data_IF_199512784683
#
_entry.id   IF_199512784683
#
_cell.length_a   1.000
_cell.length_b   1.000
_cell.length_c   1.000
_cell.angle_alpha   90.00
_cell.angle_beta   90.00
_cell.angle_gamma   90.00
#
_symmetry.space_group_name_H-M   'P 1'
#
loop_
_entity.id
_entity.type
_entity.pdbx_description
1 polymer ?
#
# COMPACT_ATOMS: atom_id res chain seq x y z
N UNK A 1 -18.33 -43.85 60.14
CA UNK A 1 -16.80 -43.17 60.43
C UNK A 1 -16.28 -44.48 59.24
N UNK A 2 -16.62 -44.64 57.92
CA UNK A 2 -16.22 -45.51 56.99
C UNK A 2 -14.77 -45.44 56.72
N UNK A 3 -13.48 -45.79 57.17
CA UNK A 3 -12.09 -45.42 56.52
C UNK A 3 -12.36 -46.06 55.28
N UNK A 4 -11.74 -45.18 54.75
CA UNK A 4 -10.98 -44.89 53.29
C UNK A 4 -9.60 -45.32 53.39
N UNK A 5 -9.81 -46.97 52.85
CA UNK A 5 -8.77 -47.90 52.77
C UNK A 5 -8.07 -47.30 51.51
N UNK A 6 -6.28 -46.44 51.98
CA UNK A 6 -5.60 -46.06 51.21
C UNK A 6 -5.17 -46.85 50.47
N UNK A 7 -5.48 -46.22 49.17
CA UNK A 7 -5.07 -47.59 47.76
C UNK A 7 -3.32 -47.62 47.85
N UNK A 8 -2.65 -48.66 48.01
CA UNK A 8 -1.32 -48.86 48.06
C UNK A 8 -0.52 -49.28 46.71
N UNK A 9 0.48 -49.06 45.83
CA UNK A 9 0.55 -49.61 44.94
C UNK A 9 2.13 -49.65 44.97
N UNK A 10 3.21 -50.79 45.11
CA UNK A 10 4.12 -50.95 44.67
C UNK A 10 4.96 -50.33 43.06
N UNK A 11 5.95 -49.24 43.05
CA UNK A 11 6.44 -48.45 42.29
C UNK A 11 8.14 -48.86 41.98
N UNK A 12 8.25 -49.28 40.60
CA UNK A 12 10.03 -49.13 40.45
C UNK A 12 10.10 -48.28 40.09
N UNK A 13 11.65 -47.49 41.45
CA UNK A 13 11.92 -45.84 41.55
C UNK A 13 12.44 -45.49 40.22
N UNK A 14 13.30 -46.76 39.41
CA UNK A 14 13.94 -46.67 38.00
C UNK A 14 12.80 -46.11 37.01
N UNK A 15 11.63 -45.63 36.92
CA UNK A 15 10.71 -45.77 35.98
C UNK A 15 9.91 -44.12 36.30
N UNK A 16 10.53 -44.01 37.29
CA UNK A 16 10.00 -42.60 38.14
C UNK A 16 10.48 -41.32 37.96
N UNK A 17 10.44 -39.80 37.03
CA UNK A 17 11.02 -39.06 37.90
C UNK A 17 10.98 -37.92 38.75
N UNK A 18 11.49 -37.81 39.57
CA UNK A 18 11.66 -37.10 41.07
C UNK A 18 12.14 -35.68 40.33
N UNK A 19 11.96 -34.64 40.67
CA UNK A 19 11.88 -33.17 41.20
C UNK A 19 11.99 -32.71 42.50
N UNK A 20 12.94 -31.99 42.67
CA UNK A 20 12.55 -31.13 43.97
C UNK A 20 12.08 -29.58 43.75
N UNK A 21 11.32 -29.35 45.16
CA UNK A 21 10.55 -28.35 44.59
C UNK A 21 11.14 -26.76 45.33
N UNK A 22 11.52 -26.02 44.54
CA UNK A 22 12.22 -24.77 44.51
C UNK A 22 11.72 -23.53 44.67
N UNK A 23 12.12 -22.55 45.38
CA UNK A 23 11.63 -21.24 45.76
C UNK A 23 12.46 -20.32 44.44
N UNK A 24 12.70 -20.10 43.43
CA UNK A 24 13.37 -19.61 42.33
C UNK A 24 12.23 -18.71 41.46
N UNK A 25 13.19 -18.09 40.82
CA UNK A 25 12.92 -17.11 39.84
C UNK A 25 11.94 -17.44 39.01
N UNK A 26 10.69 -17.29 38.79
CA UNK A 26 9.52 -17.27 37.64
C UNK A 26 9.68 -16.50 36.38
N UNK A 27 10.19 -17.21 35.22
CA UNK A 27 10.16 -15.89 34.38
C UNK A 27 9.05 -16.18 33.47
N UNK A 28 7.62 -15.90 33.49
CA UNK A 28 6.72 -15.75 32.35
C UNK A 28 6.82 -15.73 31.18
N UNK A 29 7.27 -16.56 30.53
CA UNK A 29 7.37 -16.44 29.04
C UNK A 29 6.68 -17.61 27.98
N UNK A 30 6.56 -17.58 27.11
CA UNK A 30 6.38 -18.24 26.05
C UNK A 30 6.92 -18.58 24.55
N UNK A 31 7.59 -19.43 24.60
CA UNK A 31 8.35 -20.18 22.92
C UNK A 31 7.25 -19.89 21.95
N UNK A 32 7.65 -19.49 21.07
CA UNK A 32 7.23 -19.37 19.55
C UNK A 32 8.15 -18.96 18.62
N UNK A 33 8.22 -19.68 17.32
CA UNK A 33 8.45 -19.98 16.23
C UNK A 33 8.43 -18.71 15.44
N UNK A 34 9.38 -17.75 15.08
CA UNK A 34 9.62 -16.21 15.31
C UNK A 34 9.91 -16.92 12.91
N UNK A 35 9.40 -16.07 12.17
CA UNK A 35 10.03 -16.34 10.62
C UNK A 35 10.14 -14.54 10.64
N UNK A 36 11.58 -14.78 9.83
CA UNK A 36 12.07 -13.61 9.38
C UNK A 36 11.37 -13.27 8.16
N UNK A 37 10.90 -11.69 8.25
CA UNK A 37 10.76 -11.50 6.60
C UNK A 37 10.58 -10.27 6.71
N UNK A 38 10.58 -9.46 5.68
CA UNK A 38 11.20 -8.24 5.29
C UNK A 38 10.08 -6.96 5.69
N UNK A 39 10.51 -6.18 5.97
CA UNK A 39 9.22 -4.73 6.60
C UNK A 39 8.14 -4.51 5.75
N UNK A 40 8.14 -4.53 4.18
CA UNK A 40 7.22 -4.69 3.78
C UNK A 40 7.54 -5.18 2.37
N UNK A 41 6.70 -6.02 2.11
CA UNK A 41 6.81 -6.44 0.99
C UNK A 41 5.57 -5.92 -0.23
N UNK A 42 5.63 -5.04 -1.60
CA UNK A 42 4.96 -4.40 -2.38
C UNK A 42 4.68 -5.17 -3.63
N UNK A 43 3.19 -5.79 -3.87
CA UNK A 43 3.20 -6.05 -5.27
C UNK A 43 2.94 -5.16 -6.58
N UNK A 44 3.89 -6.08 -7.48
CA UNK A 44 3.71 -5.52 -9.12
C UNK A 44 2.61 -6.06 -9.56
N UNK A 45 2.15 -5.09 -10.09
CA UNK A 45 1.29 -5.10 -11.06
C UNK A 45 1.35 -4.16 -12.20
N UNK A 46 0.78 -5.15 -13.24
CA UNK A 46 0.27 -3.80 -14.41
C UNK A 46 -0.49 -3.08 -14.40
N UNK A 47 -0.45 -1.57 -14.65
CA UNK A 47 -1.55 -0.94 -14.78
C UNK A 47 -2.00 -1.07 -16.28
N UNK A 48 -1.38 -1.19 -16.74
CA UNK A 48 -1.62 -1.51 -18.99
C UNK A 48 -1.56 -3.30 -19.05
N UNK A 49 -2.65 -3.28 -20.08
CA UNK A 49 -2.27 -4.79 -20.58
C UNK A 49 -1.23 -4.76 -21.79
N UNK A 50 -0.69 -6.01 -22.07
CA UNK A 50 -0.17 -6.27 -22.98
C UNK A 50 0.72 -7.35 -22.99
N UNK A 51 1.54 -7.62 -23.81
CA UNK A 51 2.83 -9.05 -23.87
C UNK A 51 3.88 -8.77 -23.75
N UNK A 52 4.06 -9.55 -22.91
CA UNK A 52 5.73 -9.31 -22.44
C UNK A 52 6.78 -9.57 -23.09
N UNK A 53 7.80 -8.25 -23.34
CA UNK A 53 8.26 -8.23 -24.55
C UNK A 53 9.85 -8.57 -24.05
N UNK A 54 10.30 -8.02 -22.94
CA UNK A 54 11.56 -8.49 -22.23
C UNK A 54 11.55 -8.32 -20.54
N UNK A 55 12.06 -9.70 -19.58
CA UNK A 55 12.32 -9.27 -18.43
C UNK A 55 13.42 -8.85 -18.51
N UNK A 56 13.87 -7.87 -17.90
CA UNK A 56 15.16 -6.63 -17.79
C UNK A 56 15.58 -6.94 -15.84
N UNK A 57 14.80 -7.55 -15.09
CA UNK A 57 15.09 -8.00 -14.20
C UNK A 57 14.14 -9.27 -13.95
N UNK A 58 15.46 -10.17 -13.01
CA UNK A 58 15.25 -11.34 -12.78
C UNK A 58 15.30 -11.25 -11.31
N UNK A 59 13.86 -12.62 -10.68
CA UNK A 59 14.03 -12.90 -8.90
C UNK A 59 15.35 -13.00 -8.71
N UNK A 60 15.55 -12.04 -7.18
CA UNK A 60 16.44 -11.99 -6.55
C UNK A 60 17.53 -10.61 -7.01
N UNK A 61 16.94 -9.99 -7.75
CA UNK A 61 17.60 -8.77 -8.62
C UNK A 61 17.17 -7.36 -7.71
N UNK A 62 18.61 -6.79 -7.26
CA UNK A 62 18.44 -5.63 -6.65
C UNK A 62 17.72 -4.62 -7.91
N UNK A 63 16.54 -3.60 -6.89
CA UNK A 63 15.75 -2.78 -7.90
C UNK A 63 15.78 -1.42 -7.24
N UNK A 64 15.87 -0.17 -7.96
CA UNK A 64 16.07 1.40 -7.40
C UNK A 64 14.53 1.62 -7.61
N UNK A 65 13.85 2.24 -7.01
CA UNK A 65 13.28 3.25 -7.21
C UNK A 65 12.91 3.78 -8.57
N UNK A 66 11.99 2.79 -9.59
CA UNK A 66 11.86 3.60 -11.00
C UNK A 66 12.21 2.97 -12.21
N UNK A 67 13.18 1.95 -11.37
CA UNK A 67 13.93 0.92 -12.38
C UNK A 67 12.82 0.06 -13.21
N UNK A 68 13.13 -0.19 -14.51
CA UNK A 68 12.16 -0.89 -15.03
C UNK A 68 12.28 -2.33 -14.72
N UNK A 69 11.42 -3.32 -14.53
CA UNK A 69 11.64 -4.64 -14.07
C UNK A 69 10.95 -5.54 -15.21
N UNK A 70 9.66 -5.16 -15.75
CA UNK A 70 9.56 -6.30 -17.50
C UNK A 70 8.97 -4.97 -18.64
N UNK A 71 9.13 -4.94 -19.37
CA UNK A 71 8.45 -4.07 -20.84
C UNK A 71 7.33 -5.14 -21.12
N UNK A 72 6.30 -4.73 -21.97
CA UNK A 72 5.04 -4.64 -22.03
C UNK A 72 5.07 -4.37 -23.24
N UNK A 73 4.89 -4.81 -24.50
CA UNK A 73 4.02 -4.49 -25.86
C UNK A 73 2.61 -4.38 -26.20
N UNK A 74 2.21 -3.29 -26.81
CA UNK A 74 0.59 -3.52 -27.00
C UNK A 74 0.19 -2.58 -27.68
N UNK A 75 0.08 -3.65 -29.37
CA UNK A 75 -0.51 -2.69 -30.59
C UNK A 75 -1.17 -1.92 -30.80
N UNK A 76 -2.06 -2.66 -29.71
CA UNK A 76 -3.49 -1.52 -29.89
C UNK A 76 -3.30 0.09 -29.53
N UNK A 77 -2.58 0.34 -28.46
CA UNK A 77 -2.09 1.26 -27.74
C UNK A 77 -1.45 2.16 -28.72
N UNK A 78 -0.66 1.52 -29.18
CA UNK A 78 0.26 2.26 -30.41
C UNK A 78 -0.66 2.68 -31.48
N UNK A 79 -1.61 2.28 -32.35
CA UNK A 79 -2.03 2.66 -33.14
C UNK A 79 -3.31 3.70 -32.52
N UNK A 80 -3.70 3.63 -31.35
CA UNK A 80 -4.11 4.63 -30.70
C UNK A 80 -3.74 6.13 -30.48
N UNK A 81 -2.20 5.82 -30.05
CA UNK A 81 -1.50 7.16 -30.13
C UNK A 81 -1.36 7.57 -31.61
N UNK A 82 -1.44 6.16 -32.61
CA UNK A 82 -1.14 7.34 -33.92
C UNK A 82 -2.16 7.99 -34.32
N UNK A 83 -3.43 7.36 -34.12
CA UNK A 83 -4.84 7.75 -34.27
C UNK A 83 -4.80 9.60 -33.64
N UNK A 84 -4.46 9.41 -32.65
CA UNK A 84 -4.61 10.46 -31.58
C UNK A 84 -3.87 11.98 -32.33
N UNK A 85 -2.42 11.54 -32.79
CA UNK A 85 -1.93 12.13 -33.16
C UNK A 85 -2.20 12.64 -34.48
N UNK A 86 -2.60 11.97 -35.19
CA UNK A 86 -3.43 12.46 -36.07
C UNK A 86 -4.59 13.56 -36.36
N UNK A 87 -5.02 13.13 -35.37
CA UNK A 87 -6.32 13.78 -35.30
C UNK A 87 -5.57 15.27 -35.05
N UNK A 88 -4.48 15.00 -34.03
CA UNK A 88 -4.30 16.52 -33.68
C UNK A 88 -3.61 17.47 -34.51
N UNK A 89 -2.99 16.48 -35.52
CA UNK A 89 -2.46 17.30 -36.97
C UNK A 89 -3.53 18.03 -37.98
N UNK A 90 -4.29 17.17 -37.88
CA UNK A 90 -5.57 17.59 -39.25
C UNK A 90 -6.11 18.54 -38.39
N UNK A 91 -6.06 18.81 -36.45
CA UNK A 91 -6.99 19.81 -36.41
C UNK A 91 -5.80 21.24 -36.46
N UNK A 92 -4.98 21.17 -36.08
CA UNK A 92 -3.80 21.97 -36.34
C UNK A 92 -3.66 22.85 -37.35
N UNK A 93 -3.14 21.83 -38.73
CA UNK A 93 -4.19 22.37 -40.43
C UNK A 93 -4.90 23.11 -40.53
N UNK A 94 -6.20 22.36 -39.74
CA UNK A 94 -7.74 23.16 -40.04
C UNK A 94 -7.77 24.64 -39.18
N UNK A 95 -7.05 24.99 -37.70
CA UNK A 95 -7.06 26.03 -37.65
C UNK A 95 -6.08 26.75 -38.22
N UNK A 96 -4.70 26.37 -38.80
CA UNK A 96 -3.80 27.11 -40.07
C UNK A 96 -4.71 27.76 -40.87
N UNK A 97 -5.34 26.97 -41.50
CA UNK A 97 -6.27 27.13 -42.50
C UNK A 97 -7.21 28.27 -42.25
N UNK A 98 -7.85 28.08 -41.52
CA UNK A 98 -9.19 28.94 -40.93
C UNK A 98 -8.47 30.39 -40.85
N UNK A 99 -7.32 30.78 -39.79
CA UNK A 99 -6.64 31.99 -39.78
C UNK A 99 -6.46 32.20 -41.10
N UNK A 100 -5.37 31.60 -42.02
CA UNK A 100 -4.98 32.13 -43.35
C UNK A 100 -6.51 32.49 -44.07
N UNK A 101 -7.52 31.97 -43.65
CA UNK A 101 -8.98 32.73 -44.62
C UNK A 101 -9.46 34.00 -43.58
N UNK A 102 -9.28 34.02 -42.70
CA UNK A 102 -10.09 35.23 -41.58
C UNK A 102 -9.20 36.57 -41.94
N UNK A 103 -7.41 36.02 -42.13
CA UNK A 103 -6.87 37.12 -42.46
C UNK A 103 -6.70 37.49 -44.18
N UNK A 104 -7.28 36.86 -45.24
CA UNK A 104 -7.74 37.04 -45.99
C UNK A 104 -8.96 38.37 -46.24
N UNK A 105 -9.69 37.78 -45.44
CA UNK A 105 -11.44 38.40 -45.42
C UNK A 105 -10.91 39.80 -44.82
N UNK A 106 -10.59 39.77 -43.59
CA UNK A 106 -9.66 41.19 -43.04
C UNK A 106 -9.56 42.22 -43.67
N UNK A 107 -8.53 41.34 -44.84
CA UNK A 107 -7.82 42.68 -45.61
C UNK A 107 -8.38 43.08 -47.08
N UNK A 108 -9.57 42.06 -47.15
CA UNK A 108 -10.71 42.14 -48.40
C UNK A 108 -11.55 43.48 -47.93
N UNK A 109 -11.84 43.51 -46.59
CA UNK A 109 -12.93 44.22 -45.81
C UNK A 109 -12.08 45.55 -45.24
N UNK A 110 -11.23 45.36 -45.06
CA UNK A 110 -10.26 46.87 -44.74
C UNK A 110 -10.03 47.68 -46.20
N UNK A 111 -10.09 47.32 -47.08
CA UNK A 111 -10.13 47.96 -48.66
C UNK A 111 -10.78 48.08 -48.87
N UNK A 112 -12.46 47.69 -48.84
CA UNK A 112 -13.57 47.87 -48.79
C UNK A 112 -14.12 49.19 -47.55
N UNK A 113 -13.79 49.08 -46.65
CA UNK A 113 -13.83 50.28 -46.13
C UNK A 113 -12.99 51.46 -46.23
N UNK A 114 -11.74 51.53 -47.02
CA UNK A 114 -10.81 52.51 -47.08
C UNK A 114 -11.39 53.33 -48.59
N UNK A 115 -11.96 52.77 -49.46
CA UNK A 115 -13.21 53.19 -50.38
C UNK A 115 -13.77 53.42 -50.10
N UNK A 116 -14.73 53.12 -49.27
CA UNK A 116 -16.24 53.89 -48.66
C UNK A 116 -15.69 55.01 -47.81
N UNK A 117 -14.57 54.86 -47.08
CA UNK A 117 -13.83 56.37 -46.62
C UNK A 117 -13.77 57.28 -47.24
N UNK A 118 -12.87 57.03 -48.64
CA UNK A 118 -12.52 58.60 -49.21
C UNK A 118 -14.32 58.50 -50.14
N UNK A 119 -14.97 57.63 -50.36
CA UNK A 119 -16.50 58.09 -50.77
C UNK A 119 -16.86 59.27 -50.37
N UNK A 120 -17.19 59.25 -48.90
CA UNK A 120 -17.53 59.68 -47.64
C UNK A 120 -16.66 61.11 -48.08
N UNK A 121 -15.67 61.58 -48.18
CA UNK A 121 -15.20 62.16 -48.52
C UNK A 121 -14.91 63.18 -50.03
N UNK A 122 -15.27 62.46 -50.58
CA UNK A 122 -15.24 63.56 -52.29
C UNK A 122 -17.08 63.25 -51.90
N UNK A 123 -18.10 62.56 -51.33
CA UNK A 123 -19.60 63.33 -51.29
C UNK A 123 -19.61 64.47 -50.55
N UNK A 124 -18.59 64.63 -49.47
CA UNK A 124 -18.66 65.41 -48.40
C UNK A 124 -18.47 67.08 -48.85
N UNK A 125 -17.45 66.74 -49.97
CA UNK A 125 -16.84 67.82 -50.28
C UNK A 125 -17.79 68.34 -51.55
N UNK A 126 -18.47 67.51 -52.15
CA UNK A 126 -19.76 68.17 -53.06
C UNK A 126 -20.62 68.60 -52.62
N UNK A 127 -21.35 68.02 -51.35
CA UNK A 127 -22.17 68.73 -50.32
C UNK A 127 -22.10 70.27 -50.07
N UNK A 128 -20.87 70.00 -49.23
CA UNK A 128 -20.22 71.27 -48.67
C UNK A 128 -20.54 72.67 -50.17
N UNK A 129 -19.80 72.03 -51.15
CA UNK A 129 -19.37 73.04 -52.37
C UNK A 129 -21.28 73.47 -52.93
N UNK A 130 -21.92 72.66 -52.70
CA UNK A 130 -23.28 73.06 -53.18
C UNK A 130 -24.54 73.54 -52.43
N UNK A 131 -24.01 73.69 -50.79
CA UNK A 131 -24.38 73.96 -49.71
C UNK A 131 -24.35 75.82 -49.62
N UNK A 132 -22.57 75.36 -49.99
CA UNK A 132 -22.37 76.93 -50.32
C UNK A 132 -23.30 78.28 -51.14
N UNK A 133 -23.11 77.21 -52.41
CA UNK A 133 -24.01 77.93 -53.66
C UNK A 133 -25.17 78.30 -53.29
N UNK A 134 -25.71 77.10 -52.69
CA UNK A 134 -27.34 77.50 -52.14
C UNK A 134 -27.22 78.69 -51.16
N UNK A 135 -26.80 78.86 -50.49
CA UNK A 135 -26.03 80.28 -49.46
C UNK A 135 -26.88 81.43 -50.69
N UNK A 136 -25.66 81.13 -51.54
CA UNK A 136 -25.86 82.67 -52.19
C UNK A 136 -27.01 82.42 -53.66
N UNK A 137 -28.50 81.66 -53.10
CA UNK A 137 -28.66 81.04 -54.38
C UNK A 137 -28.53 80.91 -55.67
N UNK A 138 -27.02 80.32 -55.42
CA UNK A 138 -26.50 80.51 -57.19
C UNK A 138 -26.92 78.73 -57.76
N UNK A 139 -27.41 78.00 -57.24
CA UNK A 139 -28.00 76.86 -57.70
C UNK A 139 -29.51 76.36 -57.43
N UNK A 140 -30.10 74.92 -58.05
CA UNK A 140 -31.31 74.72 -58.04
C UNK A 140 -31.41 74.18 -56.39
N UNK A 141 -32.73 73.79 -55.72
CA UNK A 141 -32.82 73.27 -54.53
C UNK A 141 -32.69 71.62 -54.95
N UNK A 142 -32.66 71.53 -56.35
CA UNK A 142 -32.46 69.51 -56.51
C UNK A 142 -31.34 69.14 -56.16
N UNK A 143 -30.62 69.98 -56.90
CA UNK A 143 -28.84 70.16 -57.14
C UNK A 143 -27.88 69.94 -55.87
N UNK A 144 -28.81 70.83 -54.31
CA UNK A 144 -28.54 70.42 -53.45
C UNK A 144 -28.86 69.36 -52.47
N UNK A 145 -30.35 69.03 -52.70
CA UNK A 145 -31.10 68.00 -52.09
C UNK A 145 -30.13 66.53 -52.74
N UNK A 146 -29.67 66.60 -54.11
CA UNK A 146 -29.18 65.42 -54.60
C UNK A 146 -27.69 65.22 -54.12
N UNK A 147 -26.93 66.50 -53.83
CA UNK A 147 -25.53 65.92 -53.23
C UNK A 147 -25.95 66.06 -51.50
N UNK A 148 -26.72 66.32 -50.87
CA UNK A 148 -26.92 66.13 -49.66
C UNK A 148 -27.28 64.54 -49.19
N UNK A 149 -28.36 63.93 -50.28
CA UNK A 149 -28.71 62.62 -50.32
C UNK A 149 -27.41 61.38 -50.30
N UNK A 150 -26.73 61.91 -51.56
CA UNK A 150 -25.41 61.13 -52.02
C UNK A 150 -24.73 60.86 -50.66
N UNK A 151 -24.30 62.61 -49.89
CA UNK A 151 -23.57 62.28 -48.82
C UNK A 151 -23.87 60.98 -47.50
N UNK A 152 -25.25 61.56 -47.75
CA UNK A 152 -26.33 60.89 -46.17
C UNK A 152 -26.03 59.12 -46.80
N UNK A 153 -26.26 58.95 -47.41
CA UNK A 153 -25.75 57.75 -48.04
C UNK A 153 -24.35 57.00 -47.99
N UNK A 154 -23.76 57.21 -49.03
CA UNK A 154 -22.04 57.40 -48.56
C UNK A 154 -21.81 57.09 -46.48
N UNK A 155 -22.33 58.34 -45.99
CA UNK A 155 -21.83 57.99 -44.25
C UNK A 155 -22.84 56.50 -44.05
N UNK A 156 -23.92 56.69 -44.56
CA UNK A 156 -24.74 55.11 -44.42
C UNK A 156 -23.82 54.17 -44.62
N UNK A 157 -23.48 53.88 -45.40
CA UNK A 157 -22.84 53.12 -46.33
C UNK A 157 -20.94 52.48 -45.01
N UNK A 158 -20.33 53.55 -44.89
CA UNK A 158 -19.45 53.60 -44.08
C UNK A 158 -19.39 53.24 -43.20
N UNK A 159 -20.71 53.59 -42.02
CA UNK A 159 -21.09 53.08 -40.98
C UNK A 159 -21.09 51.63 -40.72
N UNK A 160 -22.25 50.95 -41.95
CA UNK A 160 -22.53 49.48 -42.14
C UNK A 160 -21.43 48.54 -42.01
N UNK A 161 -20.19 49.12 -43.30
CA UNK A 161 -19.01 48.24 -43.05
C UNK A 161 -18.07 48.40 -42.20
N UNK A 162 -18.27 49.33 -40.92
CA UNK A 162 -17.89 49.64 -39.86
C UNK A 162 -18.26 48.26 -38.80
N UNK A 163 -19.26 48.26 -38.64
CA UNK A 163 -20.52 47.48 -37.99
C UNK A 163 -19.95 46.39 -38.36
N UNK A 164 -19.76 45.84 -39.58
CA UNK A 164 -19.62 44.12 -40.49
C UNK A 164 -18.30 44.13 -39.77
N UNK A 165 -17.23 45.23 -39.68
CA UNK A 165 -15.61 44.95 -39.39
C UNK A 165 -15.50 44.34 -37.93
N UNK A 166 -16.19 45.26 -37.31
CA UNK A 166 -16.12 44.69 -35.42
C UNK A 166 -17.11 43.28 -35.37
N UNK A 167 -18.44 43.23 -35.93
CA UNK A 167 -19.09 42.22 -35.85
C UNK A 167 -17.64 41.27 -36.52
N UNK A 168 -17.67 40.86 -37.74
CA UNK A 168 -16.79 39.75 -37.95
C UNK A 168 -15.79 39.72 -37.36
N UNK A 169 -14.52 40.49 -36.73
CA UNK A 169 -13.22 40.66 -35.57
C UNK A 169 -14.28 39.61 -34.38
N UNK A 170 -15.00 40.05 -33.89
CA UNK A 170 -15.88 39.76 -32.58
C UNK A 170 -15.68 37.85 -33.04
N UNK A 171 -16.61 37.68 -34.19
CA UNK A 171 -16.87 36.23 -34.20
C UNK A 171 -15.54 35.13 -34.48
N UNK A 172 -14.66 35.97 -35.82
CA UNK A 172 -13.51 35.61 -35.98
C UNK A 172 -12.35 35.40 -34.68
N UNK A 173 -12.72 36.37 -33.31
CA UNK A 173 -11.94 35.84 -32.44
C UNK A 173 -12.85 34.80 -31.40
N UNK A 174 -13.89 35.16 -30.79
CA UNK A 174 -14.70 33.95 -30.78
C UNK A 174 -14.07 32.23 -31.06
N UNK A 175 -14.06 32.14 -32.57
CA UNK A 175 -13.80 31.14 -33.26
C UNK A 175 -12.73 30.39 -33.40
N UNK A 176 -11.49 31.05 -33.13
CA UNK A 176 -9.87 30.93 -32.51
C UNK A 176 -9.66 30.90 -31.39
N UNK A 177 -10.42 31.06 -30.74
CA UNK A 177 -10.42 30.88 -29.17
C UNK A 177 -10.91 29.47 -28.94
N UNK A 178 -12.08 29.25 -29.50
CA UNK A 178 -12.76 27.37 -29.70
C UNK A 178 -11.55 27.19 -30.04
N UNK A 179 -11.37 26.87 -30.82
CA UNK A 179 -10.01 25.88 -31.74
C UNK A 179 -9.06 26.00 -31.30
N UNK A 180 -8.68 27.40 -30.05
CA UNK A 180 -7.60 26.98 -29.26
C UNK A 180 -8.03 26.15 -28.49
N UNK A 181 -9.16 26.21 -28.19
CA UNK A 181 -9.97 24.89 -26.30
C UNK A 181 -9.58 23.82 -26.82
N UNK A 182 -10.11 23.60 -27.81
CA UNK A 182 -10.16 21.83 -28.62
C UNK A 182 -8.94 21.49 -28.89
N UNK A 183 -7.64 22.27 -29.84
CA UNK A 183 -6.36 21.76 -29.77
C UNK A 183 -5.75 21.69 -28.84
N UNK A 184 -5.90 22.22 -27.11
CA UNK A 184 -5.57 22.05 -25.99
C UNK A 184 -5.99 20.96 -25.24
N UNK A 185 -7.36 20.49 -25.55
CA UNK A 185 -7.80 19.68 -24.95
C UNK A 185 -7.32 17.83 -25.95
N UNK A 186 -7.08 18.37 -27.18
CA UNK A 186 -6.53 17.62 -28.28
C UNK A 186 -5.15 17.14 -27.69
N UNK A 187 -4.12 18.19 -27.46
CA UNK A 187 -2.73 17.51 -26.98
C UNK A 187 -2.64 16.95 -25.61
N UNK A 188 -3.93 17.28 -24.63
CA UNK A 188 -4.09 16.45 -23.36
C UNK A 188 -4.35 15.17 -23.71
N UNK A 189 -5.22 14.77 -24.43
CA UNK A 189 -5.49 13.56 -25.11
C UNK A 189 -4.05 12.81 -25.61
N UNK A 190 -2.92 12.99 -26.64
CA UNK A 190 -2.23 12.73 -27.08
C UNK A 190 -0.99 12.31 -25.70
N UNK A 191 -1.04 13.54 -24.74
CA UNK A 191 -0.39 13.30 -23.57
C UNK A 191 -0.79 12.33 -22.71
N UNK A 192 -1.89 11.87 -22.46
CA UNK A 192 -2.28 10.69 -21.66
C UNK A 192 -1.98 9.83 -22.01
N UNK A 193 -2.61 9.78 -23.63
CA UNK A 193 -2.09 8.09 -23.75
C UNK A 193 -0.83 7.68 -24.14
N UNK A 194 0.33 8.87 -24.26
CA UNK A 194 1.59 8.49 -24.42
C UNK A 194 2.04 8.53 -22.83
N UNK A 195 1.34 8.52 -21.70
CA UNK A 195 1.03 8.25 -20.36
C UNK A 195 1.15 6.77 -20.25
N UNK A 196 -0.14 6.20 -20.98
CA UNK A 196 -0.54 5.24 -20.58
C UNK A 196 0.93 4.15 -21.78
N UNK A 197 1.00 4.53 -22.76
CA UNK A 197 2.51 3.90 -23.24
C UNK A 197 3.82 3.75 -22.50
N UNK A 198 3.91 4.53 -21.64
CA UNK A 198 5.30 4.64 -20.68
C UNK A 198 5.03 3.42 -19.79
N UNK A 199 3.66 3.46 -19.60
CA UNK A 199 3.24 2.06 -18.18
C UNK A 199 3.45 0.84 -18.61
N UNK A 200 3.65 1.15 -20.02
CA UNK A 200 4.24 -0.87 -20.65
C UNK A 200 5.58 -1.23 -20.06
N UNK A 201 6.00 -0.17 -19.92
CA UNK A 201 7.42 -0.17 -18.83
C UNK A 201 6.71 -0.39 -17.21
N UNK A 202 6.78 -1.72 -16.74
CA UNK A 202 6.67 -2.17 -15.31
C UNK A 202 7.90 -1.72 -14.59
N UNK A 203 7.52 -1.15 -13.44
CA UNK A 203 8.68 -0.20 -12.77
C UNK A 203 8.65 -0.21 -11.38
N UNK A 204 9.66 -0.25 -10.66
CA UNK A 204 9.60 -0.71 -8.94
C UNK A 204 9.15 0.35 -8.52
N UNK A 205 8.56 0.53 -7.23
CA UNK A 205 7.89 1.81 -6.75
C UNK A 205 9.08 1.85 -5.54
N UNK A 206 9.57 1.21 -5.08
CA UNK A 206 10.60 1.17 -4.00
C UNK A 206 11.86 0.72 -4.30
N UNK A 207 12.68 0.82 -3.41
CA UNK A 207 14.15 0.28 -3.41
C UNK A 207 14.09 -0.97 -2.64
N UNK A 208 14.63 -2.10 -3.24
CA UNK A 208 14.33 -3.27 -2.53
C UNK A 208 15.10 -4.70 -3.55
N UNK A 209 14.64 -5.71 -3.71
CA UNK A 209 14.59 -7.13 -4.32
C UNK A 209 13.30 -7.75 -4.85
N UNK A 210 13.59 -7.98 -6.30
CA UNK A 210 12.47 -9.03 -6.22
C UNK A 210 12.33 -10.38 -5.85
N UNK A 211 11.59 -10.48 -5.20
CA UNK A 211 11.06 -11.29 -4.25
C UNK A 211 10.47 -12.74 -5.38
N UNK A 212 9.47 -12.49 -6.07
CA UNK A 212 8.79 -13.32 -7.18
C UNK A 212 8.51 -12.69 -8.55
N UNK A 213 9.00 -13.15 -9.26
CA UNK A 213 8.13 -12.70 -10.56
C UNK A 213 7.43 -13.37 -11.78
N UNK A 214 6.27 -13.52 -11.54
CA UNK A 214 5.70 -14.89 -12.38
C UNK A 214 4.92 -13.92 -13.27
N UNK A 215 6.07 -14.20 -14.35
CA UNK A 215 5.73 -14.06 -15.66
C UNK A 215 6.79 -14.64 -16.70
N UNK A 216 6.60 -14.88 -17.65
CA UNK A 216 7.25 -15.65 -19.36
C UNK A 216 7.06 -14.63 -20.11
N UNK A 217 8.37 -14.48 -20.77
CA UNK A 217 8.29 -13.90 -21.88
C UNK A 217 7.15 -14.35 -23.08
N UNK A 218 6.69 -13.49 -23.77
CA UNK A 218 5.40 -14.02 -24.69
C UNK A 218 3.69 -13.89 -24.05
N UNK A 219 3.85 -14.12 -22.89
CA UNK A 219 2.97 -14.29 -21.87
C UNK A 219 1.95 -13.03 -21.87
N UNK A 220 0.68 -12.65 -22.54
CA UNK A 220 -0.21 -11.98 -21.82
C UNK A 220 -0.69 -11.79 -20.78
N UNK A 221 -0.70 -10.39 -19.87
CA UNK A 221 -0.90 -9.77 -18.89
C UNK A 221 -2.03 -8.81 -19.17
N UNK A 222 -3.17 -8.80 -18.37
CA UNK A 222 -4.22 -8.05 -17.81
C UNK A 222 -3.85 -7.05 -17.27
N UNK A 223 -4.42 -5.66 -17.56
CA UNK A 223 -4.89 -4.69 -16.63
C UNK A 223 -4.28 -4.92 -15.09
N UNK A 224 -3.64 -4.22 -13.67
CA UNK A 224 -4.04 -4.86 -12.57
C UNK A 224 -3.82 -6.35 -12.25
N UNK A 225 -3.12 -7.29 -13.31
CA UNK A 225 -2.64 -8.33 -12.85
C UNK A 225 -1.46 -8.15 -12.45
N UNK A 226 -1.44 -9.28 -10.85
CA UNK A 226 -0.49 -9.38 -10.14
C UNK A 226 0.84 -9.79 -11.15
N UNK A 227 1.89 -9.92 -10.72
CA UNK A 227 3.19 -10.07 -11.89
C UNK A 227 4.07 -10.59 -10.63
N UNK A 228 4.45 -9.99 -9.81
CA UNK A 228 5.38 -10.23 -8.91
C UNK A 228 5.12 -9.46 -7.46
N UNK A 229 6.24 -9.60 -6.76
CA UNK A 229 7.04 -8.83 -5.74
C UNK A 229 7.90 -8.15 -5.12
N UNK A 230 7.93 -7.39 -4.67
CA UNK A 230 9.51 -6.28 -4.28
C UNK A 230 9.50 -6.33 -2.80
N UNK A 231 10.91 -7.04 -1.86
CA UNK A 231 10.80 -7.00 -0.66
C UNK A 231 11.62 -6.05 -0.31
N UNK A 232 10.54 -5.02 0.50
CA UNK A 232 11.69 -3.70 1.24
C UNK A 232 12.20 -4.69 1.80
N UNK A 233 14.03 -4.39 1.76
CA UNK A 233 15.03 -5.60 2.83
C UNK A 233 15.73 -4.38 3.73
N UNK A 234 15.82 -2.92 3.87
CA UNK A 234 16.03 -1.52 4.43
C UNK A 234 15.85 -2.18 6.05
N UNK A 235 15.14 -3.17 6.45
CA UNK A 235 14.81 -3.90 7.79
C UNK A 235 14.05 -4.67 7.88
N UNK A 236 13.82 -5.24 8.69
CA UNK A 236 13.32 -6.96 8.86
C UNK A 236 12.25 -6.67 10.61
N UNK A 237 11.32 -7.50 9.83
CA UNK A 237 10.44 -8.27 11.12
C UNK A 237 10.66 -9.67 11.45
N UNK A 238 9.91 -10.17 12.32
CA UNK A 238 9.90 -11.60 12.41
C UNK A 238 8.65 -11.56 12.79
N UNK A 239 7.79 -12.46 12.01
CA UNK A 239 6.70 -12.85 12.13
C UNK A 239 6.33 -13.97 13.18
N UNK A 240 5.59 -14.02 14.32
CA UNK A 240 5.20 -15.56 14.71
C UNK A 240 3.47 -15.85 14.91
N UNK A 241 3.25 -17.09 15.16
CA UNK A 241 2.18 -17.58 15.13
C UNK A 241 1.93 -18.23 17.22
N UNK A 242 1.04 -17.04 17.81
CA UNK A 242 0.93 -17.51 19.31
C UNK A 242 -0.52 -18.22 19.22
N UNK A 243 -0.14 -19.57 20.71
CA UNK A 243 -1.63 -19.67 20.59
C UNK A 243 -3.03 -19.10 21.20
N UNK A 244 -4.49 -18.97 20.82
CA UNK A 244 -5.50 -18.34 21.32
C UNK A 244 -5.18 -17.92 23.01
N UNK A 245 -4.76 -19.08 23.65
CA UNK A 245 -5.18 -19.31 24.63
C UNK A 245 -4.45 -18.01 25.41
N UNK A 246 -3.08 -17.19 24.79
CA UNK A 246 -2.37 -16.07 25.24
C UNK A 246 -3.43 -14.88 24.81
N UNK A 247 -4.12 -14.53 23.56
CA UNK A 247 -4.79 -13.88 23.37
C UNK A 247 -4.58 -12.25 24.20
N UNK A 248 -5.28 -12.52 25.38
CA UNK A 248 -5.76 -11.61 26.41
C UNK A 248 -4.31 -11.06 26.70
N UNK A 249 -3.44 -11.88 27.06
CA UNK A 249 -2.28 -11.45 27.45
C UNK A 249 -0.88 -10.26 26.61
N UNK A 250 -1.19 -11.25 25.28
CA UNK A 250 -0.21 -10.80 24.37
C UNK A 250 -0.23 -8.95 23.68
N UNK A 251 0.25 -8.24 23.90
CA UNK A 251 0.00 -6.96 23.60
C UNK A 251 1.17 -6.27 23.14
N UNK A 252 1.09 -5.10 22.05
CA UNK A 252 1.88 -4.18 21.73
C UNK A 252 2.80 -3.83 22.76
N UNK A 253 4.42 -3.68 22.59
CA UNK A 253 5.37 -3.57 23.36
C UNK A 253 5.64 -4.67 24.26
N UNK A 254 5.47 -5.39 24.52
CA UNK A 254 6.04 -6.86 25.37
C UNK A 254 7.19 -7.04 24.40
N UNK A 255 8.27 -7.19 25.50
CA UNK A 255 9.45 -7.84 25.11
C UNK A 255 9.91 -9.09 24.89
N UNK A 256 10.43 -9.71 23.94
CA UNK A 256 10.94 -11.22 23.71
C UNK A 256 12.32 -10.75 22.83
N UNK A 257 12.65 -12.25 23.43
CA UNK A 257 14.19 -12.36 23.24
C UNK A 257 14.67 -13.84 22.35
N UNK A 258 15.68 -13.56 21.56
CA UNK A 258 16.18 -14.97 21.15
C UNK A 258 17.52 -15.19 20.99
N UNK A 259 17.90 -16.35 21.02
CA UNK A 259 19.46 -16.62 21.46
C UNK A 259 19.99 -17.08 19.88
N UNK A 260 20.93 -16.58 19.21
CA UNK A 260 22.39 -17.35 17.93
C UNK A 260 23.53 -16.77 18.15
N UNK A 261 23.78 -18.03 17.92
CA UNK A 261 25.12 -18.36 17.71
C UNK A 261 25.96 -17.58 19.23
N UNK A 262 25.12 -18.28 20.27
CA UNK A 262 25.80 -17.94 21.36
C UNK A 262 25.41 -16.28 22.06
N UNK A 263 24.72 -15.49 21.10
CA UNK A 263 24.47 -14.18 21.74
C UNK A 263 22.85 -13.91 21.80
N UNK A 264 21.97 -13.26 22.50
CA UNK A 264 21.40 -12.77 23.16
C UNK A 264 20.50 -11.21 22.42
N UNK A 265 19.55 -11.66 21.58
CA UNK A 265 18.85 -10.74 20.48
C UNK A 265 17.92 -10.21 21.25
N UNK A 266 17.19 -9.27 21.26
CA UNK A 266 16.21 -8.04 21.91
C UNK A 266 14.61 -7.88 20.71
N UNK A 267 14.06 -8.55 20.69
CA UNK A 267 12.61 -7.74 19.72
C UNK A 267 11.70 -7.26 20.82
N UNK A 268 11.07 -6.74 19.99
CA UNK A 268 9.70 -6.15 21.03
C UNK A 268 8.04 -6.54 19.91
N UNK A 269 7.09 -6.55 20.26
CA UNK A 269 5.88 -7.07 19.90
C UNK A 269 5.27 -5.37 19.53
N UNK A 270 5.61 -4.90 17.72
CA UNK A 270 4.93 -4.41 17.20
C UNK A 270 3.53 -4.08 17.33
N UNK A 271 2.91 -5.48 16.86
CA UNK A 271 1.75 -5.47 16.20
C UNK A 271 1.22 -6.72 16.78
N UNK A 272 0.09 -7.14 17.07
CA UNK A 272 -0.94 -8.23 17.27
C UNK A 272 -1.86 -7.92 16.52
N UNK A 273 -2.71 -9.23 15.36
CA UNK A 273 -3.50 -9.49 14.91
C UNK A 273 -4.50 -9.71 15.61
N UNK A 274 -5.49 -9.28 15.70
CA UNK A 274 -6.93 -9.63 16.59
C UNK A 274 -7.76 -11.47 16.16
N UNK A 275 -7.49 -11.58 14.36
CA UNK A 275 -7.62 -12.85 13.70
C UNK A 275 -7.59 -14.16 14.33
N UNK A 276 -7.91 -14.76 14.93
CA UNK A 276 -7.72 -16.17 15.25
C UNK A 276 -7.80 -17.08 14.34
N UNK A 277 -6.88 -17.97 13.79
CA UNK A 277 -7.06 -19.03 12.52
C UNK A 277 -6.59 -20.19 13.00
N UNK A 278 -6.91 -21.23 13.18
CA UNK A 278 -6.26 -22.75 13.54
C UNK A 278 -6.50 -22.56 14.77
N UNK A 279 -6.92 -21.84 15.59
CA UNK A 279 -6.37 -21.60 17.59
C UNK A 279 -5.23 -20.90 17.75
N UNK A 280 -4.62 -20.31 16.84
CA UNK A 280 -3.65 -19.31 16.36
C UNK A 280 -3.87 -17.74 16.16
N UNK A 281 -3.15 -16.75 16.79
CA UNK A 281 -3.18 -15.53 15.90
C UNK A 281 -1.47 -15.00 15.80
N UNK A 282 -1.60 -14.32 14.84
CA UNK A 282 -0.56 -13.62 14.56
C UNK A 282 -0.09 -12.45 14.87
N UNK A 283 1.40 -12.54 15.49
CA UNK A 283 2.35 -10.98 15.98
C UNK A 283 3.45 -10.51 15.32
N UNK A 284 3.65 -9.75 15.29
CA UNK A 284 4.69 -9.56 14.32
C UNK A 284 5.58 -8.66 15.57
N UNK A 285 7.32 -8.99 15.80
CA UNK A 285 8.33 -8.28 16.49
C UNK A 285 9.10 -7.62 15.03
N UNK A 286 9.66 -6.45 16.26
CA UNK A 286 10.85 -5.80 15.62
C UNK A 286 11.73 -5.76 16.43
N UNK A 287 13.18 -5.65 16.17
CA UNK A 287 14.44 -5.64 16.56
C UNK A 287 14.61 -4.58 17.34
N UNK A 288 15.17 -4.60 18.33
CA UNK A 288 15.04 -3.95 19.82
C UNK A 288 16.68 -3.74 19.97
N UNK A 289 17.26 -2.66 19.30
CA UNK A 289 18.58 -2.46 19.77
C UNK A 289 19.70 -3.64 18.42
N UNK A 290 20.64 -4.30 18.91
CA UNK A 290 21.27 -5.45 17.70
C UNK A 290 20.80 -6.18 17.29
N UNK A 291 20.99 -6.82 15.71
CA UNK A 291 20.48 -7.46 15.38
C UNK A 291 21.39 -8.43 14.35
N UNK A 292 21.41 -9.64 13.98
CA UNK A 292 22.14 -10.45 14.04
C UNK A 292 22.78 -9.74 12.19
N UNK A 293 24.40 -9.95 11.94
CA UNK A 293 24.70 -9.54 10.93
C UNK A 293 23.95 -10.12 9.54
N UNK A 294 24.01 -11.29 9.64
CA UNK A 294 23.34 -12.04 8.66
C UNK A 294 22.09 -12.93 8.08
N UNK A 295 21.12 -11.68 8.21
CA UNK A 295 20.22 -11.93 8.75
C UNK A 295 19.81 -12.35 6.69
N UNK A 296 18.42 -12.85 7.34
CA UNK A 296 17.94 -13.82 5.71
C UNK A 296 16.49 -13.89 6.17
N UNK A 297 15.19 -13.44 4.98
CA UNK A 297 13.89 -13.82 4.74
C UNK A 297 13.93 -15.27 4.77
N UNK A 298 13.23 -15.65 5.70
CA UNK A 298 12.57 -17.08 5.73
C UNK A 298 13.26 -18.09 6.96
N UNK A 299 14.43 -17.40 7.49
CA UNK A 299 15.00 -17.80 9.18
C UNK A 299 14.07 -17.95 9.98
N UNK A 300 14.10 -19.06 10.72
CA UNK A 300 13.36 -19.49 12.04
C UNK A 300 13.97 -18.59 12.71
N UNK A 301 13.71 -18.56 14.12
CA UNK A 301 14.26 -18.05 15.59
C UNK A 301 13.63 -18.14 16.55
N UNK A 302 13.78 -19.17 17.35
CA UNK A 302 12.78 -19.33 18.72
C UNK A 302 12.84 -18.32 19.71
N UNK A 303 11.68 -17.41 19.57
CA UNK A 303 11.71 -16.60 20.21
C UNK A 303 11.13 -16.75 21.58
N UNK A 304 11.19 -16.25 23.07
CA UNK A 304 10.81 -16.31 24.12
C UNK A 304 9.94 -14.76 24.19
N UNK A 305 8.75 -15.17 24.28
CA UNK A 305 8.09 -13.92 24.28
C UNK A 305 7.72 -13.55 25.91
N UNK A 306 8.00 -12.60 26.64
CA UNK A 306 8.18 -12.07 28.11
C UNK A 306 6.12 -11.64 28.22
N UNK A 307 5.60 -12.71 29.18
CA UNK A 307 4.43 -12.49 29.47
C UNK A 307 4.03 -11.51 30.60
N UNK A 308 4.97 -11.67 31.19
CA UNK A 308 4.88 -11.06 32.81
C UNK A 308 6.06 -10.51 33.31
N UNK A 309 6.18 -9.80 34.49
CA UNK A 309 7.46 -9.75 34.83
C UNK A 309 7.91 -11.36 35.85
N UNK A 310 9.23 -11.15 35.81
CA UNK A 310 9.87 -11.99 36.56
C UNK A 310 10.05 -12.02 37.96
N UNK A 311 9.07 -12.90 38.77
CA UNK A 311 9.01 -12.94 40.35
C UNK A 311 9.79 -14.38 41.14
N UNK A 312 9.74 -14.11 42.27
CA UNK A 312 10.06 -15.79 42.62
C UNK A 312 8.84 -16.46 43.07
N UNK A 313 8.89 -17.67 43.15
CA UNK A 313 7.60 -18.53 43.05
C UNK A 313 8.43 -19.72 43.58
N UNK A 314 7.21 -20.35 43.87
CA UNK A 314 7.53 -22.03 44.02
C UNK A 314 7.16 -22.81 42.89
N UNK A 315 8.10 -23.69 42.21
CA UNK A 315 8.32 -24.34 41.04
C UNK A 315 8.41 -25.48 41.31
N UNK A 316 7.91 -26.37 40.39
CA UNK A 316 8.23 -27.54 40.18
C UNK A 316 8.20 -27.96 38.05
N UNK A 317 9.48 -28.50 37.83
CA UNK A 317 9.45 -28.65 36.20
C UNK A 317 8.63 -29.47 35.57
N UNK A 318 8.04 -29.34 34.67
CA UNK A 318 7.68 -29.83 33.39
C UNK A 318 7.50 -31.41 33.39
N UNK A 319 6.50 -31.98 33.57
CA UNK A 319 6.36 -33.91 33.44
C UNK A 319 5.05 -34.11 32.86
N UNK A 320 5.00 -35.30 33.17
CA UNK A 320 3.87 -36.20 32.43
C UNK A 320 2.62 -36.36 33.59
N UNK A 321 2.74 -35.92 34.57
CA UNK A 321 1.92 -35.58 35.55
C UNK A 321 0.68 -35.03 35.36
N UNK A 322 1.10 -33.76 34.62
CA UNK A 322 -0.26 -32.82 33.83
C UNK A 322 -0.89 -33.83 33.30
N UNK A 323 -0.80 -34.44 32.27
CA UNK A 323 -1.31 -34.76 31.30
C UNK A 323 -2.38 -36.09 32.07
N UNK A 324 -2.05 -36.28 33.48
CA UNK A 324 -3.10 -37.61 34.25
C UNK A 324 -3.95 -36.76 35.05
N UNK A 325 -2.86 -35.73 35.83
CA UNK A 325 -3.50 -35.09 36.80
C UNK A 325 -4.13 -33.85 36.29
N UNK A 326 -4.55 -32.82 35.62
CA UNK A 326 -4.97 -31.96 34.89
C UNK A 326 -4.14 -31.04 35.98
N UNK A 327 -2.95 -31.06 36.80
CA UNK A 327 -2.41 -30.15 37.51
C UNK A 327 -3.03 -29.86 38.95
N UNK A 328 -4.16 -30.81 39.02
CA UNK A 328 -4.89 -30.88 40.41
C UNK A 328 -4.28 -31.32 41.87
N UNK A 329 -3.21 -32.56 41.46
CA UNK A 329 -2.52 -32.89 42.83
C UNK A 329 -1.18 -33.91 42.10
N UNK A 330 -0.29 -34.04 43.50
CA UNK A 330 1.12 -34.47 42.66
C UNK A 330 1.01 -36.21 43.90
N UNK A 331 2.19 -36.89 43.48
CA UNK A 331 2.50 -37.44 44.69
C UNK A 331 4.17 -36.97 45.19
N UNK A 332 4.23 -36.73 46.63
CA UNK A 332 5.26 -35.84 47.10
C UNK A 332 5.90 -37.28 48.22
N UNK A 333 7.09 -37.09 48.37
CA UNK A 333 7.79 -38.26 48.85
C UNK A 333 8.01 -38.02 50.18
N UNK A 334 7.89 -39.27 51.24
CA UNK A 334 8.32 -38.85 52.37
C UNK A 334 9.73 -38.48 52.66
N UNK A 335 10.44 -37.71 53.66
CA UNK A 335 11.35 -37.63 54.17
C UNK A 335 12.17 -39.25 53.85
N UNK A 336 12.34 -40.20 54.12
CA UNK A 336 13.29 -41.71 53.90
C UNK A 336 13.01 -41.79 52.26
N UNK A 337 12.13 -41.00 51.94
CA UNK A 337 11.94 -41.49 50.08
C UNK A 337 11.48 -42.80 50.09
N UNK A 338 10.54 -43.42 50.74
CA UNK A 338 10.78 -44.54 50.63
C UNK A 338 8.82 -44.95 50.07
N UNK A 339 8.15 -43.76 50.29
CA UNK A 339 6.72 -43.91 50.08
C UNK A 339 6.59 -42.18 49.73
N UNK A 340 5.34 -42.17 48.69
CA UNK A 340 4.74 -41.03 48.06
C UNK A 340 3.19 -40.77 47.99
N UNK A 341 2.95 -39.95 48.58
CA UNK A 341 1.74 -39.65 49.70
C UNK A 341 0.74 -38.63 48.18
N UNK A 342 0.14 -38.65 47.82
CA UNK A 342 -1.07 -38.05 46.69
C UNK A 342 -1.44 -36.50 47.46
N UNK A 343 -1.44 -35.38 46.86
CA UNK A 343 -1.41 -34.65 47.92
C UNK A 343 -2.09 -33.19 46.52
N UNK A 344 -2.98 -32.69 46.85
CA UNK A 344 -4.13 -31.11 45.95
C UNK A 344 -2.45 -30.67 46.03
N UNK A 345 -2.57 -30.50 45.05
CA UNK A 345 -2.18 -28.49 44.68
C UNK A 345 -2.79 -27.52 43.60
N UNK A 346 -2.68 -26.70 43.71
CA UNK A 346 -3.06 -25.87 43.03
C UNK A 346 -1.72 -24.96 41.85
N UNK A 347 -1.66 -24.68 40.60
CA UNK A 347 -0.78 -24.61 39.43
C UNK A 347 -1.43 -23.25 39.37
N UNK A 348 -0.61 -22.42 38.84
CA UNK A 348 -0.45 -20.86 38.59
C UNK A 348 -0.14 -20.64 37.19
N UNK A 349 0.58 -19.99 37.18
CA UNK A 349 1.32 -19.74 36.02
C UNK A 349 2.48 -20.93 35.35
N UNK A 350 2.46 -21.17 33.73
CA UNK A 350 3.11 -21.39 33.31
C UNK A 350 4.56 -21.10 32.36
N UNK A 351 6.17 -21.95 32.19
CA UNK A 351 6.58 -21.55 30.95
C UNK A 351 6.60 -22.79 30.68
N UNK A 352 7.89 -22.73 29.22
CA UNK A 352 8.07 -23.95 28.50
C UNK A 352 8.81 -25.00 29.13
N UNK A 353 9.53 -24.35 30.74
CA UNK A 353 10.37 -25.40 31.60
C UNK A 353 9.45 -25.89 33.00
N UNK A 354 8.64 -24.78 33.34
CA UNK A 354 8.46 -25.13 34.73
C UNK A 354 7.03 -24.71 35.12
N UNK A 355 6.18 -25.23 36.17
CA UNK A 355 5.07 -24.71 36.73
C UNK A 355 4.95 -24.27 37.90
N UNK A 356 4.80 -22.99 37.91
CA UNK A 356 4.44 -22.02 39.32
C UNK A 356 3.16 -22.98 40.07
N UNK A 357 3.55 -23.23 41.07
CA UNK A 357 2.89 -23.68 42.17
C UNK A 357 2.38 -22.94 43.66
N UNK A 358 0.83 -22.56 43.43
CA UNK A 358 0.29 -20.86 43.93
C UNK A 358 -0.10 -21.57 45.40
N UNK A 359 -0.43 -22.92 45.78
CA UNK A 359 -0.65 -23.64 47.29
C UNK A 359 -0.57 -25.34 47.37
N UNK A 360 -0.24 -25.78 48.07
CA UNK A 360 0.23 -27.26 48.41
C UNK A 360 1.22 -27.97 48.32
N UNK A 361 2.49 -27.40 48.02
CA UNK A 361 4.12 -27.70 48.02
C UNK A 361 4.75 -26.62 48.60
N UNK A 362 5.69 -27.09 49.63
CA UNK A 362 6.83 -26.34 50.15
C UNK A 362 8.11 -26.02 49.39
N UNK A 363 9.00 -25.29 49.75
CA UNK A 363 10.38 -25.59 49.27
C UNK A 363 10.99 -26.27 49.76
N UNK A 364 12.17 -27.49 49.34
CA UNK A 364 12.81 -28.79 49.65
C UNK A 364 12.13 -30.01 49.51
N UNK A 365 10.78 -30.13 49.24
CA UNK A 365 9.96 -31.03 49.01
C UNK A 365 10.21 -31.93 47.85
N UNK A 366 10.17 -33.08 47.81
CA UNK A 366 10.58 -33.66 46.37
C UNK A 366 9.15 -34.27 46.07
N UNK A 367 8.83 -34.12 44.77
CA UNK A 367 7.65 -34.44 43.72
C UNK A 367 7.70 -35.43 42.72
N UNK A 368 7.02 -36.31 42.53
CA UNK A 368 7.02 -37.18 41.35
C UNK A 368 6.33 -36.92 40.23
N UNK A 369 7.04 -36.39 38.69
CA UNK A 369 7.18 -35.45 37.49
C UNK A 369 6.65 -36.33 36.03
N UNK A 370 6.86 -37.34 36.55
CA UNK A 370 6.22 -38.72 35.25
C UNK A 370 6.15 -39.62 35.97
N UNK A 371 5.25 -40.80 35.53
CA UNK A 371 5.26 -42.25 35.22
C UNK A 371 3.94 -42.33 35.84
N UNK A 372 2.89 -41.43 35.88
CA UNK A 372 1.54 -41.75 36.69
C UNK A 372 0.52 -42.48 36.11
N UNK A 373 0.58 -42.80 34.69
CA UNK A 373 -0.48 -43.71 33.72
C UNK A 373 -1.06 -45.12 34.41
N UNK A 374 0.35 -45.93 35.39
CA UNK A 374 0.10 -46.57 36.53
C UNK A 374 -0.30 -46.25 37.76
N UNK A 375 -0.40 -45.05 37.95
CA UNK A 375 -1.12 -44.93 39.66
C UNK A 375 -1.79 -43.75 39.92
N UNK A 376 -2.73 -43.49 38.86
CA UNK A 376 -3.92 -42.73 39.08
C UNK A 376 -4.63 -42.83 39.95
N UNK A 377 -5.32 -44.23 40.53
CA UNK A 377 -5.90 -44.46 41.77
C UNK A 377 -5.84 -44.36 42.83
N UNK A 378 -4.58 -44.47 42.92
CA UNK A 378 -3.36 -44.90 44.33
C UNK A 378 -3.42 -43.27 45.05
N UNK A 379 -3.66 -43.83 46.33
CA UNK A 379 -2.97 -42.35 47.28
C UNK A 379 -1.48 -42.43 47.98
N UNK A 380 -1.22 -43.79 47.51
CA UNK A 380 0.58 -43.88 48.46
C UNK A 380 0.73 -45.06 47.42
N UNK A 381 2.26 -44.24 47.18
CA UNK A 381 3.08 -45.69 46.49
C UNK A 381 4.01 -45.93 47.11
N UNK A 382 4.60 -46.71 47.23
CA UNK A 382 5.44 -47.67 47.86
C UNK A 382 6.89 -47.52 46.94
N UNK A 383 8.15 -47.38 46.85
CA UNK A 383 9.15 -46.88 45.78
C UNK A 383 10.03 -48.49 46.32
N UNK A 384 10.23 -48.93 45.75
CA UNK A 384 11.36 -50.29 46.03
C UNK A 384 12.82 -49.80 45.09
#
# INVERSE_FOLDING_TARGET
>A
MAGHDKLHIDAARRGLSIAQVSNAQFDDYVSVDGSVVPIQVVQISSEEGGVVLAKVKDEGAHVSKGDVIIRLSNSNLDLEILNAESELAEKQNMLRSTRLSMEQDKLNNSNEALQLSMDVRTKHRAYNHQEALQKEELNSREDYLKAKEEYELAVQKEKLIRQRLRKTSELNRSQVEQMGSDLASMRKNVELVRERKARLNVRSTIDGEIGLLDVELGQSISPGQKIGVINDLSDYKVEAQVDEHYIDRVHAGLSATFEQNGRTYRLTVRKVYPEVREGRFKIDFTFSGARPKNIRTGQTYYVDLQLGESKKAIIIPKGTFYSVTGGTWIFVLDKDGRKAYRRKIRIGRQNPQYYEVLEGLEPGEKVIVSGYEGYKDNDILVLE
#
